data_IF_946980937964
#
_entry.id   IF_946980937964
#
_cell.length_a   1.000
_cell.length_b   1.000
_cell.length_c   1.000
_cell.angle_alpha   90.00
_cell.angle_beta   90.00
_cell.angle_gamma   90.00
#
_symmetry.space_group_name_H-M   'P 1'
#
loop_
_entity.id
_entity.type
_entity.pdbx_description
1 polymer ?
#
# COMPACT_ATOMS: atom_id res chain seq x y z
N UNK A 1 -5.64 -9.39 -11.70
CA UNK A 1 -6.57 -9.88 -11.12
C UNK A 1 -7.68 -10.65 -12.39
N UNK A 2 -7.36 -11.92 -11.76
CA UNK A 2 -8.43 -12.75 -12.10
C UNK A 2 -9.37 -13.78 -11.81
N UNK A 3 -10.82 -13.40 -11.69
CA UNK A 3 -11.52 -13.62 -10.88
C UNK A 3 -12.27 -14.73 -11.35
N UNK A 4 -11.98 -15.44 -12.14
CA UNK A 4 -12.15 -16.73 -12.44
C UNK A 4 -11.22 -17.95 -11.60
N UNK A 5 -10.26 -17.66 -11.59
CA UNK A 5 -8.65 -18.31 -11.10
C UNK A 5 -9.47 -18.18 -9.66
N UNK A 6 -9.64 -16.97 -9.01
CA UNK A 6 -10.38 -17.45 -7.46
C UNK A 6 -11.27 -18.32 -7.55
N UNK A 7 -12.61 -18.17 -8.09
CA UNK A 7 -13.82 -18.96 -8.01
C UNK A 7 -13.34 -20.49 -8.06
N UNK A 8 -12.29 -20.90 -9.44
CA UNK A 8 -11.88 -22.16 -9.25
C UNK A 8 -11.59 -22.48 -8.48
N UNK A 9 -10.27 -21.64 -7.71
CA UNK A 9 -10.23 -22.23 -6.30
C UNK A 9 -10.59 -22.63 -5.37
N UNK A 10 -11.51 -21.95 -4.98
CA UNK A 10 -12.34 -21.86 -4.25
C UNK A 10 -13.43 -22.92 -4.40
N UNK A 11 -13.57 -23.18 -5.61
CA UNK A 11 -14.79 -24.59 -5.66
C UNK A 11 -14.59 -25.66 -5.46
N UNK A 12 -16.01 -26.32 -4.53
CA UNK A 12 -15.66 -27.32 -3.37
C UNK A 12 -15.42 -28.50 -4.42
N UNK A 13 -16.08 -28.86 -5.41
CA UNK A 13 -16.05 -29.81 -6.23
C UNK A 13 -14.34 -30.10 -7.04
N UNK A 14 -13.50 -29.11 -7.16
CA UNK A 14 -12.16 -29.44 -7.59
C UNK A 14 -11.55 -30.16 -6.41
N UNK A 15 -10.75 -30.97 -6.98
CA UNK A 15 -9.60 -32.02 -5.94
C UNK A 15 -8.59 -30.91 -5.52
N UNK A 16 -8.12 -31.04 -4.51
CA UNK A 16 -6.70 -31.01 -4.05
C UNK A 16 -5.78 -30.79 -4.94
N UNK A 17 -5.54 -31.83 -5.15
CA UNK A 17 -4.49 -32.23 -6.82
C UNK A 17 -4.68 -31.68 -8.12
N UNK A 18 -5.81 -31.46 -8.29
CA UNK A 18 -6.11 -30.43 -9.61
C UNK A 18 -5.49 -28.98 -9.06
N UNK A 19 -5.91 -28.33 -7.82
CA UNK A 19 -5.30 -27.20 -7.06
C UNK A 19 -4.21 -26.86 -7.43
N UNK A 20 -3.40 -27.81 -6.86
CA UNK A 20 -1.77 -27.69 -6.60
C UNK A 20 -1.43 -27.74 -8.35
N UNK A 21 -2.02 -28.63 -8.98
CA UNK A 21 -1.32 -28.46 -10.20
C UNK A 21 -1.46 -27.30 -11.21
N UNK A 22 -2.69 -26.70 -10.97
CA UNK A 22 -2.77 -25.52 -11.72
C UNK A 22 -1.86 -24.32 -11.13
N UNK A 23 -1.82 -24.19 -9.85
CA UNK A 23 -1.16 -23.29 -9.30
C UNK A 23 0.40 -23.59 -9.62
N UNK A 24 1.14 -24.82 -9.69
CA UNK A 24 1.95 -24.79 -10.33
C UNK A 24 2.43 -24.68 -11.73
N UNK A 25 1.37 -25.08 -12.81
CA UNK A 25 1.36 -24.73 -13.93
C UNK A 25 1.57 -23.54 -14.37
N UNK A 26 0.83 -22.54 -13.79
CA UNK A 26 0.30 -21.60 -13.34
C UNK A 26 1.70 -20.20 -13.46
N UNK A 27 2.03 -20.38 -11.97
CA UNK A 27 2.97 -19.66 -11.31
C UNK A 27 4.05 -19.53 -10.91
N UNK A 28 4.88 -21.25 -11.64
CA UNK A 28 6.03 -21.82 -11.86
C UNK A 28 6.91 -21.34 -12.25
N UNK A 29 6.60 -20.51 -13.40
CA UNK A 29 7.37 -19.59 -14.93
C UNK A 29 7.35 -18.10 -14.37
N UNK A 30 6.75 -18.02 -13.39
CA UNK A 30 6.59 -16.39 -12.77
C UNK A 30 6.88 -16.00 -11.78
N UNK A 31 7.17 -16.84 -10.64
CA UNK A 31 7.45 -16.92 -8.93
C UNK A 31 8.60 -17.63 -8.66
N UNK A 32 9.50 -17.23 -7.93
CA UNK A 32 10.05 -18.29 -7.23
C UNK A 32 9.37 -19.99 -6.68
N UNK A 33 10.36 -20.97 -6.86
CA UNK A 33 9.56 -22.29 -6.53
C UNK A 33 9.11 -22.08 -4.75
N UNK A 34 9.96 -21.13 -3.83
CA UNK A 34 9.82 -21.03 -2.45
C UNK A 34 8.36 -20.33 -2.35
N UNK A 35 7.60 -19.20 -3.50
CA UNK A 35 6.69 -19.00 -3.56
C UNK A 35 5.15 -19.65 -4.15
N UNK A 36 5.94 -20.61 -5.23
CA UNK A 36 4.84 -21.73 -5.71
C UNK A 36 4.91 -22.49 -4.52
N UNK A 37 5.63 -23.18 -3.80
CA UNK A 37 5.88 -24.18 -3.00
C UNK A 37 4.76 -23.27 -1.57
N UNK A 38 4.81 -21.98 -1.03
CA UNK A 38 3.41 -21.35 0.06
C UNK A 38 2.28 -21.28 -0.96
N UNK A 39 2.34 -21.00 -2.20
CA UNK A 39 1.00 -21.27 -2.75
C UNK A 39 0.25 -22.90 -2.85
N UNK A 40 0.77 -23.45 -2.64
CA UNK A 40 0.43 -24.93 -2.85
C UNK A 40 0.39 -25.49 -1.37
N UNK A 41 1.07 -24.91 -0.51
CA UNK A 41 0.95 -25.24 1.03
C UNK A 41 -0.48 -24.65 1.58
N UNK A 42 -0.95 -23.63 1.21
CA UNK A 42 -2.02 -22.80 1.74
C UNK A 42 -3.17 -23.57 1.06
N UNK A 43 -3.28 -24.19 -0.33
CA UNK A 43 -4.23 -25.07 -0.76
C UNK A 43 -4.22 -25.91 -0.29
N UNK A 44 -3.20 -26.96 -0.04
CA UNK A 44 -3.40 -28.29 0.67
C UNK A 44 -3.89 -27.94 1.68
N UNK A 45 -3.61 -26.81 2.99
CA UNK A 45 -4.55 -26.59 4.01
C UNK A 45 -5.60 -26.03 4.12
N UNK A 46 -6.24 -26.05 3.04
CA UNK A 46 -7.63 -25.49 2.63
C UNK A 46 -7.83 -24.03 3.19
N UNK A 47 -6.52 -23.23 2.95
CA UNK A 47 -6.00 -21.51 3.18
C UNK A 47 -6.27 -20.63 1.43
N UNK A 48 -6.69 -21.23 1.20
CA UNK A 48 -6.83 -20.65 -0.35
C UNK A 48 -7.50 -19.27 -0.05
N UNK A 49 -8.73 -19.11 0.95
CA UNK A 49 -9.41 -17.84 0.68
C UNK A 49 -8.74 -16.42 1.90
N UNK A 50 -7.61 -16.95 2.01
CA UNK A 50 -6.31 -15.99 2.70
C UNK A 50 -5.06 -15.60 1.78
N UNK A 51 -4.75 -16.48 0.56
CA UNK A 51 -3.86 -15.85 0.03
C UNK A 51 -3.58 -15.05 -0.19
N UNK A 52 -4.70 -14.04 -0.70
CA UNK A 52 -4.15 -12.39 -0.67
C UNK A 52 -3.96 -11.93 0.34
N UNK A 53 -4.88 -12.36 1.11
CA UNK A 53 -4.06 -11.31 2.81
C UNK A 53 -2.71 -11.83 3.01
N UNK A 54 -2.32 -12.93 3.15
CA UNK A 54 -1.04 -13.72 3.15
C UNK A 54 -0.12 -12.91 2.00
N UNK A 55 0.29 -12.91 0.97
CA UNK A 55 0.74 -12.03 -0.01
C UNK A 55 0.67 -10.63 0.25
N UNK A 56 -0.54 -9.77 0.65
CA UNK A 56 -0.21 -8.69 1.28
C UNK A 56 0.64 -8.33 2.22
N UNK A 57 0.33 -9.59 3.84
CA UNK A 57 1.43 -8.86 4.38
C UNK A 57 2.77 -9.32 3.63
N UNK A 58 3.01 -10.25 2.95
CA UNK A 58 4.77 -10.63 2.82
C UNK A 58 5.43 -9.61 2.07
N UNK A 59 4.36 -8.74 1.06
CA UNK A 59 4.79 -7.56 0.30
C UNK A 59 4.87 -6.53 1.24
N UNK A 60 4.39 -6.25 2.19
CA UNK A 60 4.61 -5.35 3.67
C UNK A 60 6.15 -5.79 3.93
N UNK A 61 6.10 -6.94 4.62
CA UNK A 61 7.37 -7.23 5.43
C UNK A 61 8.73 -7.19 4.36
N UNK A 62 8.23 -7.74 2.94
CA UNK A 62 9.41 -7.51 2.28
C UNK A 62 9.99 -6.08 2.18
N UNK A 63 8.57 -4.99 1.94
CA UNK A 63 9.20 -3.73 2.05
C UNK A 63 10.42 -3.10 3.25
N UNK A 64 9.78 -3.50 4.37
CA UNK A 64 10.02 -3.36 5.60
C UNK A 64 11.67 -3.81 5.92
N UNK A 65 11.45 -4.90 5.30
CA UNK A 65 13.33 -5.75 5.49
C UNK A 65 14.29 -4.47 4.43
N UNK A 66 13.75 -4.39 3.46
CA UNK A 66 14.08 -3.33 2.36
C UNK A 66 14.20 -2.03 2.36
N UNK A 67 13.86 -1.84 3.74
CA UNK A 67 13.66 -0.38 3.97
C UNK A 67 12.91 0.82 3.36
N UNK A 68 11.82 -0.19 2.58
CA UNK A 68 10.87 0.82 1.25
C UNK A 68 10.16 1.29 1.95
N UNK A 69 9.39 2.68 1.92
CA UNK A 69 8.11 3.14 2.50
C UNK A 69 7.48 3.37 1.85
N UNK A 70 6.36 3.50 2.27
CA UNK A 70 4.87 3.48 1.16
C UNK A 70 3.81 4.87 1.66
N UNK A 71 4.47 5.54 0.79
CA UNK A 71 3.95 7.58 1.29
C UNK A 71 2.51 7.44 0.38
N UNK A 72 1.66 8.34 1.04
CA UNK A 72 0.84 8.80 0.26
C UNK A 72 0.48 10.03 0.26
N UNK A 73 0.38 10.90 -0.62
CA UNK A 73 0.83 12.58 -0.78
C UNK A 73 -0.38 12.87 -1.25
N UNK A 74 -1.41 13.84 -0.56
CA UNK A 74 -2.36 14.28 -0.88
C UNK A 74 -2.36 15.74 -1.19
N UNK A 75 -2.56 16.34 -2.73
CA UNK A 75 -2.30 17.48 -2.64
C UNK A 75 -3.89 18.24 -3.30
N UNK A 76 -3.59 19.96 -2.98
CA UNK A 76 -4.62 20.35 -3.18
C UNK A 76 -5.21 20.52 -5.38
N UNK A 77 -3.71 20.36 -6.13
CA UNK A 77 -3.53 20.39 -7.17
C UNK A 77 -2.66 19.19 -7.79
N UNK A 78 -2.91 18.78 -8.76
CA UNK A 78 -1.97 17.67 -9.64
C UNK A 78 0.00 18.12 -9.30
N UNK A 79 1.00 17.76 -8.93
CA UNK A 79 2.06 17.94 -8.73
C UNK A 79 2.47 18.03 -10.03
N UNK A 80 3.67 19.12 -10.28
CA UNK A 80 4.79 18.62 -11.20
C UNK A 80 5.72 17.47 -10.83
N UNK A 81 6.47 16.90 -11.59
CA UNK A 81 7.06 15.96 -11.90
C UNK A 81 8.46 16.32 -11.15
N UNK A 82 8.60 17.57 -10.87
CA UNK A 82 9.74 18.19 -10.01
C UNK A 82 9.63 18.15 -9.03
N UNK A 83 8.26 18.59 -8.62
CA UNK A 83 7.70 18.85 -7.14
C UNK A 83 7.39 17.61 -6.41
N UNK A 84 7.29 16.50 -7.06
CA UNK A 84 7.16 15.13 -6.97
C UNK A 84 8.52 14.41 -6.56
N UNK A 85 9.83 14.63 -7.62
CA UNK A 85 11.33 14.12 -6.83
C UNK A 85 11.61 15.39 -5.51
N UNK A 86 11.30 16.66 -5.89
CA UNK A 86 11.52 17.05 -4.16
C UNK A 86 10.69 16.83 -3.25
N UNK A 87 9.54 16.92 -3.26
CA UNK A 87 8.92 15.47 -2.23
C UNK A 87 9.52 14.35 -1.58
N UNK A 88 9.45 13.50 -2.74
CA UNK A 88 10.62 11.93 -2.48
C UNK A 88 11.56 12.58 -2.16
N UNK A 89 12.60 13.30 -2.54
CA UNK A 89 13.84 13.54 -2.09
C UNK A 89 13.66 14.11 -0.58
N UNK A 90 13.10 14.90 0.04
CA UNK A 90 12.72 15.44 1.25
C UNK A 90 12.30 13.95 2.02
N UNK A 91 11.34 13.59 1.96
CA UNK A 91 10.90 12.10 2.86
C UNK A 91 12.34 11.40 2.81
N UNK A 92 13.33 11.04 1.90
CA UNK A 92 14.53 10.00 2.30
C UNK A 92 15.27 10.71 2.80
N UNK A 93 15.77 12.41 2.96
CA UNK A 93 16.75 13.25 3.64
C UNK A 93 15.85 12.69 5.56
N UNK A 94 14.63 13.17 5.67
CA UNK A 94 14.02 13.24 7.06
C UNK A 94 13.28 11.89 7.57
N UNK A 95 13.79 11.04 7.15
CA UNK A 95 13.26 9.68 7.15
C UNK A 95 14.38 8.06 6.99
N UNK A 96 14.59 7.34 7.90
CA UNK A 96 14.94 6.06 7.85
C UNK A 96 14.74 5.27 6.75
N UNK A 97 14.24 5.44 5.55
CA UNK A 97 13.91 4.51 4.76
C UNK A 97 15.15 4.71 3.15
N UNK A 98 15.59 3.91 2.61
CA UNK A 98 15.99 4.16 1.76
C UNK A 98 15.65 4.52 0.50
N UNK A 99 14.45 4.31 0.44
CA UNK A 99 13.60 4.15 -0.89
C UNK A 99 12.16 3.77 -0.70
N UNK A 100 11.24 5.29 -1.64
CA UNK A 100 9.81 5.16 -1.00
C UNK A 100 8.70 4.93 -2.66
N UNK A 101 7.83 3.84 -2.09
CA UNK A 101 6.49 3.85 -2.90
C UNK A 101 5.36 5.10 -2.78
N UNK A 102 6.05 5.98 -3.76
CA UNK A 102 4.86 7.43 -3.72
C UNK A 102 3.45 6.92 -4.25
N UNK A 103 2.66 7.14 -3.84
CA UNK A 103 0.75 7.45 -3.91
C UNK A 103 0.22 8.69 -4.25
N UNK A 104 0.08 9.33 -5.21
CA UNK A 104 0.11 10.82 -5.37
C UNK A 104 -1.92 10.83 -5.40
N UNK A 105 -2.42 11.74 -4.79
CA UNK A 105 -3.95 11.50 -4.82
C UNK A 105 -4.19 13.35 -5.20
N UNK A 106 -5.10 13.88 -5.48
CA UNK A 106 -5.56 15.45 -5.85
C UNK A 106 -6.96 15.48 -4.66
N UNK A 107 -6.81 15.82 -3.70
CA UNK A 107 -7.93 16.96 -2.80
C UNK A 107 -8.24 18.15 -2.39
N UNK A 108 -9.07 18.11 -3.34
CA UNK A 108 -9.34 20.05 -3.10
C UNK A 108 -9.77 20.47 -2.75
N UNK A 109 -10.42 19.89 -0.93
CA UNK A 109 -10.86 20.37 0.23
C UNK A 109 -9.83 20.70 0.97
N UNK A 110 -8.68 20.56 0.42
CA UNK A 110 -7.06 21.31 1.17
C UNK A 110 -6.74 22.55 0.78
N UNK A 111 -7.60 22.98 -0.19
CA UNK A 111 -7.44 24.39 -0.34
C UNK A 111 -5.92 25.03 -0.95
N UNK A 112 -5.15 24.20 -0.60
CA UNK A 112 -3.33 23.97 -0.73
C UNK A 112 -2.72 24.05 0.20
N UNK A 113 -1.99 23.25 -0.07
CA UNK A 113 -0.31 22.64 0.47
C UNK A 113 -0.02 21.29 0.61
N UNK A 114 0.00 20.37 1.83
CA UNK A 114 -0.46 19.03 1.43
C UNK A 114 -0.61 18.07 2.17
N UNK A 115 -0.83 16.87 2.46
CA UNK A 115 -1.01 15.72 3.19
C UNK A 115 -0.07 14.66 3.40
N UNK A 116 0.44 13.99 4.02
CA UNK A 116 1.63 13.02 3.83
C UNK A 116 1.63 12.32 4.71
N UNK A 117 0.87 10.82 4.39
CA UNK A 117 0.71 10.11 5.30
C UNK A 117 2.17 8.19 5.31
N UNK A 118 2.56 8.28 6.08
CA UNK A 118 3.69 6.90 5.52
C UNK A 118 3.40 6.68 7.20
N UNK A 119 2.95 4.90 6.36
CA UNK A 119 2.13 4.58 7.62
C UNK A 119 1.61 4.86 9.18
N UNK A 120 1.74 5.01 9.46
CA UNK A 120 0.80 5.64 11.24
C UNK A 120 0.90 7.01 11.17
N UNK A 121 2.31 8.08 10.57
CA UNK A 121 2.84 9.14 10.55
C UNK A 121 2.18 9.33 9.56
N UNK A 122 1.07 10.79 10.62
CA UNK A 122 0.69 12.01 9.43
C UNK A 122 1.15 13.44 9.38
N UNK A 123 1.59 14.27 8.45
CA UNK A 123 2.08 15.48 8.21
C UNK A 123 1.28 16.02 7.63
N UNK A 124 0.81 17.02 7.91
CA UNK A 124 -0.01 17.93 7.52
C UNK A 124 0.22 19.42 7.09
N UNK A 125 0.36 19.88 6.21
CA UNK A 125 0.74 21.07 6.14
C UNK A 125 -0.49 21.99 5.21
N UNK A 126 -1.38 21.09 4.88
CA UNK A 126 -2.51 21.91 4.72
C UNK A 126 -2.74 23.40 5.17
N UNK A 127 -3.36 23.80 3.59
CA UNK A 127 -4.19 25.60 4.05
C UNK A 127 -5.06 25.12 5.39
N UNK A 128 -5.90 24.01 5.01
CA UNK A 128 -7.18 24.29 5.79
C UNK A 128 -6.90 24.11 7.02
N UNK A 129 -6.00 23.54 7.74
CA UNK A 129 -5.52 22.43 8.92
C UNK A 129 -5.30 24.07 9.41
N UNK A 130 -4.22 24.85 8.88
CA UNK A 130 -4.09 26.25 9.59
C UNK A 130 -4.81 26.95 9.60
N UNK A 131 -6.18 26.91 9.22
CA UNK A 131 -7.07 27.87 9.15
C UNK A 131 -7.57 27.27 10.51
N UNK A 132 -8.36 25.66 10.73
CA UNK A 132 -9.01 25.18 11.68
C UNK A 132 -7.81 25.15 12.92
N UNK A 133 -6.63 25.45 13.07
CA UNK A 133 -5.83 25.56 14.45
C UNK A 133 -6.21 27.09 14.60
N UNK A 134 -5.73 28.13 13.72
CA UNK A 134 -5.74 29.33 14.06
C UNK A 134 -7.68 30.06 14.44
N UNK A 135 -8.65 29.27 14.12
CA UNK A 135 -9.86 29.60 14.30
C UNK A 135 -9.98 29.17 16.10
N UNK A 136 -9.39 27.81 16.55
CA UNK A 136 -9.14 27.16 17.52
C UNK A 136 -8.69 28.33 18.82
N UNK A 137 -7.67 28.54 18.29
CA UNK A 137 -6.59 29.20 19.43
C UNK A 137 -7.44 30.88 19.26
N UNK A 138 -8.38 31.31 18.18
CA UNK A 138 -8.80 32.59 18.77
C UNK A 138 -10.25 32.11 19.50
N UNK A 139 -11.08 31.52 19.45
CA UNK A 139 -12.34 30.83 20.64
C UNK A 139 -11.51 30.17 21.85
N UNK A 140 -10.28 30.17 21.76
CA UNK A 140 -9.65 30.03 23.35
C UNK A 140 -9.21 31.06 24.19
N UNK A 141 -9.26 32.83 23.23
CA UNK A 141 -8.96 33.47 23.71
C UNK A 141 -10.18 34.49 24.31
N UNK A 142 -11.16 34.02 23.92
CA UNK A 142 -12.28 34.98 23.95
C UNK A 142 -13.61 34.18 24.96
N UNK A 143 -12.87 33.47 25.89
CA UNK A 143 -13.01 32.99 27.73
C UNK A 143 -11.82 33.70 28.24
#
# INVERSE_FOLDING_TARGET
>A
DNPEFGRLLNHPEVEKGEKEGLINNIFSQFVSGDMTGLLITMVSKDRQKKIVDTLEYFRKRVLEYKKIGIAYVSTAKPLTDEQKKAVAGKLLETTGYVDFQMHYSVDESLIGGMVIRIGDRVVDSSIKHKIDELSRSLMKIQL
#
